data_IF_347485966957
#
_entry.id   IF_347485966957
#
_cell.length_a   1.000
_cell.length_b   1.000
_cell.length_c   1.000
_cell.angle_alpha   90.00
_cell.angle_beta   90.00
_cell.angle_gamma   90.00
#
_symmetry.space_group_name_H-M   'P 1'
#
loop_
_entity.id
_entity.type
_entity.pdbx_description
1 polymer ?
#
# COMPACT_ATOMS: atom_id res chain seq x y z
N UNK A 1 -9.85 3.96 16.25
CA UNK A 1 -8.98 4.64 15.19
C UNK A 1 -8.85 4.70 14.49
N UNK A 2 -8.92 5.43 12.84
CA UNK A 2 -8.71 5.12 11.35
C UNK A 2 -7.52 5.32 11.18
N UNK A 3 -7.25 3.82 10.84
CA UNK A 3 -5.50 4.26 10.20
C UNK A 3 -6.46 4.85 8.68
N UNK A 4 -4.90 5.94 8.39
CA UNK A 4 -5.01 6.56 7.09
C UNK A 4 -4.81 5.62 6.14
N UNK A 5 -5.73 4.28 5.49
CA UNK A 5 -4.86 3.73 4.39
C UNK A 5 -4.17 3.88 3.22
N UNK A 6 -3.90 5.05 2.87
CA UNK A 6 -3.35 5.74 1.52
C UNK A 6 -3.49 5.26 0.52
N UNK A 7 -4.35 4.26 0.02
CA UNK A 7 -5.32 3.95 -1.04
C UNK A 7 -6.43 3.59 -0.19
N UNK A 8 -7.38 3.78 -1.08
CA UNK A 8 -9.17 2.91 -1.23
C UNK A 8 -8.98 1.56 -2.09
N UNK A 9 -9.54 0.84 -0.86
CA UNK A 9 -9.91 -0.67 -1.98
C UNK A 9 -11.94 -0.76 -1.27
N UNK A 10 -12.36 -2.20 -2.16
CA UNK A 10 -13.29 -2.30 -1.91
C UNK A 10 -13.62 -3.14 -0.35
N UNK A 11 -13.88 -1.90 0.78
CA UNK A 11 -14.42 -2.87 1.98
C UNK A 11 -15.01 -4.06 2.21
N UNK A 12 -15.72 -4.26 0.83
CA UNK A 12 -16.39 -5.52 1.07
C UNK A 12 -15.67 -7.32 1.04
N UNK A 13 -14.51 -6.64 0.42
CA UNK A 13 -13.52 -7.50 0.05
C UNK A 13 -12.67 -7.14 0.94
N UNK A 14 -12.39 -6.13 1.28
CA UNK A 14 -10.90 -6.05 2.57
C UNK A 14 -11.47 -4.57 3.83
N UNK A 15 -12.18 -5.76 4.73
CA UNK A 15 -13.17 -4.61 5.90
C UNK A 15 -11.42 -3.78 6.83
N UNK A 16 -10.66 -4.53 6.87
CA UNK A 16 -9.59 -3.75 7.25
C UNK A 16 -8.36 -3.51 6.27
N UNK A 17 -7.76 -2.24 6.99
CA UNK A 17 -6.59 -1.83 6.01
C UNK A 17 -5.49 -0.80 7.02
N UNK A 18 -4.66 -1.09 7.40
CA UNK A 18 -3.86 0.19 7.89
C UNK A 18 -2.31 0.61 7.37
N UNK A 19 -1.83 1.39 7.13
CA UNK A 19 -0.58 1.87 6.21
C UNK A 19 0.30 2.81 6.91
N UNK A 20 1.49 2.73 6.71
CA UNK A 20 2.99 3.35 7.11
C UNK A 20 3.51 3.82 6.01
N UNK A 21 3.57 5.32 5.67
CA UNK A 21 4.64 5.33 4.43
C UNK A 21 5.99 6.13 5.53
N UNK A 22 6.78 5.81 4.61
CA UNK A 22 8.37 6.72 5.07
C UNK A 22 8.96 6.51 3.22
N UNK A 23 9.89 8.16 3.59
CA UNK A 23 10.48 8.74 2.55
C UNK A 23 11.69 9.74 3.04
N UNK A 24 12.58 9.34 2.43
CA UNK A 24 14.11 10.79 2.13
C UNK A 24 14.20 10.55 0.95
N UNK A 25 14.74 11.77 0.52
CA UNK A 25 15.43 12.01 -1.14
C UNK A 25 16.02 10.80 -1.53
N UNK A 26 15.63 10.22 -2.59
CA UNK A 26 15.98 9.09 -2.98
C UNK A 26 15.72 7.83 -2.72
N UNK A 27 15.11 7.71 -1.25
CA UNK A 27 14.18 6.46 -0.49
C UNK A 27 12.63 6.55 -0.64
N UNK A 28 11.89 5.38 -0.79
CA UNK A 28 10.32 5.34 -0.86
C UNK A 28 10.04 3.67 0.03
N UNK A 29 9.32 4.05 0.87
CA UNK A 29 8.84 2.85 1.08
C UNK A 29 7.03 3.42 1.78
N UNK A 30 6.87 2.20 1.46
CA UNK A 30 5.30 1.74 1.37
C UNK A 30 4.82 0.44 2.44
N UNK A 31 4.02 0.10 3.52
CA UNK A 31 3.74 -1.18 4.06
C UNK A 31 2.56 -0.86 4.70
N UNK A 32 1.55 -1.77 4.12
CA UNK A 32 0.41 -1.79 4.63
C UNK A 32 0.09 -3.56 5.32
N UNK A 33 -0.89 -3.33 6.27
CA UNK A 33 -1.47 -4.24 6.79
C UNK A 33 -2.67 -4.19 6.62
N UNK A 34 -3.61 -5.42 5.98
CA UNK A 34 -5.05 -6.06 5.87
C UNK A 34 -5.08 -6.99 6.39
N UNK A 35 -6.82 -7.20 6.35
CA UNK A 35 -7.16 -8.41 7.04
C UNK A 35 -8.57 -8.57 5.69
N UNK A 36 -8.63 -9.37 5.21
CA UNK A 36 -9.85 -9.35 3.99
C UNK A 36 -10.85 -10.28 4.54
N UNK A 37 -12.35 -10.28 3.78
CA UNK A 37 -13.50 -10.42 4.04
C UNK A 37 -13.88 -12.46 4.70
N UNK A 38 -12.03 -12.96 4.69
CA UNK A 38 -12.32 -14.18 4.97
C UNK A 38 -11.91 -14.43 6.28
N UNK A 39 -11.02 -13.23 6.85
CA UNK A 39 -10.11 -12.67 8.34
C UNK A 39 -8.56 -13.22 7.80
N UNK A 40 -8.18 -13.31 6.71
CA UNK A 40 -7.11 -13.71 6.52
C UNK A 40 -6.24 -12.29 6.64
N UNK A 41 -5.07 -12.13 6.98
CA UNK A 41 -4.30 -11.11 7.46
C UNK A 41 -3.32 -11.10 6.42
N UNK A 42 -2.92 -9.73 5.31
CA UNK A 42 -1.76 -10.09 4.51
C UNK A 42 -0.83 -8.40 5.35
N UNK A 43 0.17 -8.61 4.66
CA UNK A 43 1.28 -7.64 4.63
C UNK A 43 1.60 -7.26 3.01
N UNK A 44 1.35 -5.88 2.58
CA UNK A 44 1.94 -5.75 1.39
C UNK A 44 3.30 -4.51 1.89
N UNK A 45 4.27 -4.63 1.75
CA UNK A 45 5.82 -3.70 1.53
C UNK A 45 6.48 -3.63 0.36
N UNK A 46 6.62 -2.26 0.26
CA UNK A 46 8.10 -1.81 -0.93
C UNK A 46 8.53 -1.06 -0.57
N UNK A 47 9.36 -1.50 -0.63
CA UNK A 47 11.04 -0.17 -0.36
C UNK A 47 11.59 -0.08 -1.84
N UNK A 48 11.95 0.97 -2.47
CA UNK A 48 11.98 1.54 -3.54
C UNK A 48 13.39 2.30 -3.37
N UNK A 49 14.69 2.67 -3.88
CA UNK A 49 15.92 3.52 -3.60
C UNK A 49 16.14 4.02 -5.02
N UNK A 50 16.55 4.85 -5.15
CA UNK A 50 17.13 5.48 -6.28
C UNK A 50 18.47 6.37 -6.11
N UNK A 51 19.60 6.83 -6.54
CA UNK A 51 21.02 7.61 -6.80
C UNK A 51 20.31 9.24 -6.93
N UNK A 52 18.92 9.43 -7.21
CA UNK A 52 18.64 10.85 -6.95
C UNK A 52 16.84 10.63 -6.57
N UNK A 53 16.47 11.65 -5.85
CA UNK A 53 15.07 12.02 -6.05
C UNK A 53 14.01 12.16 -7.33
N UNK A 54 13.36 11.33 -7.47
CA UNK A 54 12.60 11.62 -8.75
C UNK A 54 11.21 12.26 -8.10
N UNK A 55 10.79 13.18 -7.49
CA UNK A 55 9.74 14.03 -6.77
C UNK A 55 8.64 13.17 -6.18
N UNK A 56 7.39 13.75 -6.09
CA UNK A 56 6.12 12.92 -5.72
C UNK A 56 5.54 11.95 -7.04
N UNK A 57 5.78 12.15 -8.23
CA UNK A 57 5.09 11.36 -9.07
C UNK A 57 5.72 10.15 -8.78
N UNK A 58 6.41 9.73 -8.59
CA UNK A 58 6.85 7.99 -7.80
C UNK A 58 5.76 7.86 -6.91
N UNK A 59 5.51 8.60 -6.18
CA UNK A 59 4.61 8.07 -4.99
C UNK A 59 3.34 7.87 -5.55
N UNK A 60 2.52 8.96 -6.47
CA UNK A 60 1.46 8.49 -7.15
C UNK A 60 1.36 7.15 -7.92
N UNK A 61 2.40 6.75 -8.69
CA UNK A 61 2.33 5.84 -9.40
C UNK A 61 2.53 4.50 -7.98
N UNK A 62 3.52 4.58 -7.48
CA UNK A 62 3.50 3.70 -6.04
C UNK A 62 2.15 3.20 -6.15
N UNK A 63 1.15 3.74 -5.04
CA UNK A 63 0.15 4.11 -5.05
C UNK A 63 -1.02 3.32 -5.95
N UNK A 64 -0.87 3.68 -7.36
CA UNK A 64 -1.46 2.62 -8.36
C UNK A 64 -0.84 1.28 -8.00
N UNK A 65 0.40 1.08 -7.91
CA UNK A 65 0.97 -0.59 -8.26
C UNK A 65 0.35 -1.19 -6.86
N UNK A 66 0.75 -0.45 -5.86
CA UNK A 66 -0.33 -1.13 -4.97
C UNK A 66 -1.44 -1.69 -4.76
N UNK A 67 -2.59 -0.71 -5.19
CA UNK A 67 -3.89 -0.96 -5.51
C UNK A 67 -4.26 -2.62 -6.75
N UNK A 68 -2.83 -2.31 -7.47
CA UNK A 68 -3.15 -4.14 -8.32
C UNK A 68 -2.50 -4.71 -7.28
N UNK A 69 -1.69 -4.55 -7.18
CA UNK A 69 -1.39 -5.75 -6.00
C UNK A 69 -2.23 -6.39 -5.41
N UNK A 70 -3.26 -5.21 -4.14
CA UNK A 70 -4.21 -5.59 -3.44
C UNK A 70 -5.59 -6.49 -4.47
N UNK A 71 -5.37 -6.25 -5.81
CA UNK A 71 -6.57 -6.78 -6.38
C UNK A 71 -5.63 -8.02 -6.93
N UNK A 72 -5.14 -8.59 -7.23
CA UNK A 72 -4.39 -9.65 -7.63
C UNK A 72 -4.35 -11.08 -6.50
N UNK A 73 -4.36 -10.41 -5.27
CA UNK A 73 -3.88 -11.22 -3.71
C UNK A 73 -5.72 -11.10 -3.28
N UNK A 74 -6.56 -10.41 -3.70
CA UNK A 74 -7.97 -10.53 -3.47
C UNK A 74 -8.46 -12.30 -3.01
N UNK A 75 -9.25 -12.35 -2.23
CA UNK A 75 -9.93 -13.84 -1.93
C UNK A 75 -10.54 -13.98 -3.34
N UNK A 76 -11.19 -14.86 -3.47
CA UNK A 76 -12.38 -15.44 -4.81
C UNK A 76 -13.75 -14.97 -3.54
#
# INVERSE_FOLDING_TARGET
>A
MSAVPGIQLDRSVWPYIGAKAGGLPGDLTFSWYAVDKTGQPWVVSFQLNWPRDHGPTVTGWMLQVARQVFALIAPQ
#
